data_IF_634934491346
#
_entry.id   IF_634934491346
#
_cell.length_a   1.000
_cell.length_b   1.000
_cell.length_c   1.000
_cell.angle_alpha   90.00
_cell.angle_beta   90.00
_cell.angle_gamma   90.00
#
_symmetry.space_group_name_H-M   'P 1'
#
loop_
_entity.id
_entity.type
_entity.pdbx_description
1 polymer ?
#
# COMPACT_ATOMS: atom_id res chain seq x y z
N UNK A 1 35.36 79.09 -2.85
CA UNK A 1 34.95 77.36 -2.76
C UNK A 1 33.90 77.16 -4.20
N UNK A 2 34.45 76.28 -4.85
CA UNK A 2 33.72 75.78 -5.94
C UNK A 2 33.70 74.43 -6.11
N UNK A 3 32.65 73.68 -5.67
CA UNK A 3 33.16 72.14 -5.57
C UNK A 3 31.91 71.64 -6.68
N UNK A 4 32.61 70.54 -7.24
CA UNK A 4 32.11 69.88 -7.80
C UNK A 4 32.22 68.50 -8.11
N UNK A 5 31.43 67.86 -8.37
CA UNK A 5 31.59 66.18 -8.24
C UNK A 5 30.53 65.46 -7.41
N UNK A 6 29.42 64.32 -7.40
CA UNK A 6 29.33 63.38 -7.58
C UNK A 6 27.86 63.10 -7.37
N UNK A 7 26.69 62.98 -8.46
CA UNK A 7 26.21 61.85 -8.22
C UNK A 7 26.51 60.31 -8.49
N UNK A 8 26.18 59.39 -8.45
CA UNK A 8 24.75 58.68 -8.72
C UNK A 8 24.47 57.99 -7.51
N UNK A 9 23.21 57.16 -8.32
CA UNK A 9 22.43 55.60 -7.99
C UNK A 9 21.41 55.64 -6.65
N UNK A 10 20.05 56.20 -7.22
CA UNK A 10 18.91 55.30 -7.29
C UNK A 10 18.90 53.79 -6.48
N UNK A 11 19.25 53.82 -4.89
CA UNK A 11 18.02 52.09 -4.48
C UNK A 11 16.63 52.14 -5.31
N UNK A 12 16.49 51.23 -6.05
CA UNK A 12 14.97 50.72 -6.85
C UNK A 12 14.45 49.77 -5.68
N UNK A 13 13.37 50.80 -4.60
CA UNK A 13 12.46 49.50 -3.91
C UNK A 13 11.65 49.44 -5.52
N UNK A 14 12.21 48.01 -6.03
CA UNK A 14 11.00 47.65 -6.69
C UNK A 14 10.28 46.06 -5.81
N UNK A 15 8.92 46.73 -6.01
CA UNK A 15 8.12 45.81 -5.35
C UNK A 15 7.89 44.96 -6.53
N UNK A 16 7.83 43.62 -5.59
CA UNK A 16 7.90 42.37 -6.79
C UNK A 16 6.30 42.39 -7.20
N UNK A 17 5.63 41.80 -7.92
CA UNK A 17 4.22 41.80 -8.54
C UNK A 17 3.86 40.44 -7.95
N UNK A 18 2.63 40.55 -8.14
CA UNK A 18 2.14 38.82 -8.02
C UNK A 18 2.56 37.71 -8.82
N UNK A 19 1.70 36.68 -7.58
CA UNK A 19 1.26 35.96 -8.97
C UNK A 19 0.09 34.96 -8.03
N UNK A 20 -1.13 34.99 -8.30
CA UNK A 20 -2.06 33.90 -8.40
C UNK A 20 -1.78 32.62 -7.64
N UNK A 21 -3.00 31.82 -6.82
CA UNK A 21 -2.41 30.72 -6.19
C UNK A 21 -3.38 29.74 -6.73
N UNK A 22 -2.79 29.51 -8.16
CA UNK A 22 -2.96 28.43 -9.07
C UNK A 22 -3.20 27.28 -7.36
N UNK A 23 -4.39 26.98 -8.22
CA UNK A 23 -5.11 25.51 -7.34
C UNK A 23 -3.88 24.79 -8.29
N UNK A 24 -3.30 23.81 -8.39
CA UNK A 24 -2.04 23.25 -9.10
C UNK A 24 -1.46 22.26 -8.62
N UNK A 25 -1.62 20.80 -9.04
CA UNK A 25 -0.71 19.58 -8.38
C UNK A 25 -0.94 18.96 -7.18
N UNK A 26 -1.40 18.73 -6.44
CA UNK A 26 -1.36 17.81 -5.39
C UNK A 26 -1.63 16.41 -5.42
N UNK A 27 -0.90 16.53 -6.98
CA UNK A 27 -0.56 14.73 -7.56
C UNK A 27 0.86 14.15 -7.42
N UNK A 28 1.83 14.91 -6.63
CA UNK A 28 2.99 14.33 -6.43
C UNK A 28 3.24 13.88 -4.96
N UNK A 29 2.33 13.55 -3.88
CA UNK A 29 2.49 13.16 -2.38
C UNK A 29 1.83 12.21 -2.05
N UNK A 30 1.33 10.98 -2.97
CA UNK A 30 0.76 9.52 -2.49
C UNK A 30 1.88 8.62 -3.02
N UNK A 31 2.94 8.65 -3.42
CA UNK A 31 3.68 7.57 -4.11
C UNK A 31 5.28 7.37 -3.33
N UNK A 32 5.37 8.12 -2.03
CA UNK A 32 6.38 7.46 -1.70
C UNK A 32 6.29 6.70 -0.39
N UNK A 33 6.50 5.17 -0.43
CA UNK A 33 6.69 4.29 0.24
C UNK A 33 6.71 2.55 -0.71
N UNK A 34 7.05 2.77 -2.31
CA UNK A 34 6.86 1.29 -2.82
C UNK A 34 8.53 0.94 -3.31
N UNK A 35 8.88 -0.14 -2.74
CA UNK A 35 9.79 -0.66 -2.68
C UNK A 35 10.28 -1.16 -4.54
N UNK A 36 11.07 -0.58 -5.07
CA UNK A 36 11.34 -1.25 -6.18
C UNK A 36 11.97 -3.02 -6.56
N UNK A 37 11.14 -3.38 -7.21
CA UNK A 37 12.16 -4.98 -7.36
C UNK A 37 12.08 -4.77 -8.99
N UNK A 38 13.71 -5.74 -8.99
CA UNK A 38 14.12 -5.98 -9.47
C UNK A 38 13.80 -7.57 -10.97
N UNK A 39 12.49 -7.16 -10.89
CA UNK A 39 12.14 -8.34 -11.72
C UNK A 39 11.99 -8.27 -13.25
N UNK A 40 12.70 -9.27 -13.77
CA UNK A 40 12.80 -9.04 -15.26
C UNK A 40 10.93 -9.74 -15.86
N UNK A 41 10.33 -8.88 -17.06
CA UNK A 41 9.28 -9.73 -17.55
C UNK A 41 9.33 -9.51 -18.67
N UNK A 42 9.25 -10.62 -19.76
CA UNK A 42 9.22 -10.42 -20.94
C UNK A 42 8.13 -9.18 -21.35
N UNK A 43 8.47 -8.66 -22.65
CA UNK A 43 7.64 -7.82 -23.36
C UNK A 43 6.22 -7.84 -23.46
N UNK A 44 6.30 -8.90 -23.96
CA UNK A 44 4.63 -9.05 -24.72
C UNK A 44 3.95 -9.04 -23.02
N UNK A 45 4.34 -10.18 -22.38
CA UNK A 45 3.77 -10.06 -21.07
C UNK A 45 3.68 -8.55 -19.75
N UNK A 46 4.63 -7.95 -20.62
CA UNK A 46 4.47 -6.45 -19.93
C UNK A 46 3.00 -5.59 -20.65
N UNK A 47 3.13 -5.71 -21.95
CA UNK A 47 2.19 -5.01 -22.98
C UNK A 47 0.66 -5.44 -22.40
N UNK A 48 0.39 -6.71 -22.22
CA UNK A 48 -0.71 -7.56 -21.61
C UNK A 48 -0.63 -6.96 -20.41
N UNK A 49 -0.27 -6.84 -19.44
CA UNK A 49 -0.45 -6.21 -18.46
C UNK A 49 -0.62 -5.06 -18.14
N UNK A 50 -0.02 -3.86 -19.31
CA UNK A 50 -0.94 -2.30 -19.00
C UNK A 50 -1.60 -2.31 -19.82
N UNK A 51 -1.90 -3.13 -20.72
CA UNK A 51 -3.12 -3.41 -21.15
C UNK A 51 -4.56 -3.09 -19.89
N UNK A 52 -4.51 -4.32 -19.65
CA UNK A 52 -5.30 -4.62 -18.46
C UNK A 52 -4.91 -3.62 -17.23
N UNK A 53 -4.35 -3.00 -16.91
CA UNK A 53 -4.31 -1.91 -15.95
C UNK A 53 -4.93 -0.79 -16.74
N UNK A 54 -4.56 -0.31 -17.77
CA UNK A 54 -5.80 0.55 -18.48
C UNK A 54 -7.16 0.26 -18.50
N UNK A 55 -7.45 -0.99 -18.60
CA UNK A 55 -8.74 -1.27 -18.54
C UNK A 55 -9.41 -0.77 -17.50
N UNK A 56 -9.08 -1.11 -16.52
CA UNK A 56 -8.97 -0.64 -14.81
C UNK A 56 -8.57 0.79 -14.31
N UNK A 57 -8.33 1.07 -15.03
CA UNK A 57 -7.70 2.68 -14.65
C UNK A 57 -6.71 3.10 -13.49
N UNK A 58 -6.12 1.48 -13.59
CA UNK A 58 -4.78 1.46 -12.73
C UNK A 58 -3.72 1.62 -12.67
N UNK A 59 -2.62 1.80 -12.52
CA UNK A 59 -1.26 1.65 -12.48
C UNK A 59 -0.88 0.78 -12.93
N UNK A 60 0.08 0.16 -13.34
CA UNK A 60 0.95 -1.04 -13.85
C UNK A 60 1.63 -1.37 -12.32
N UNK A 61 2.07 -1.42 -11.34
CA UNK A 61 2.43 -1.23 -10.34
C UNK A 61 1.08 -1.66 -9.29
N UNK A 62 0.30 -0.78 -9.37
CA UNK A 62 -0.90 -1.21 -8.50
C UNK A 62 -1.81 -2.50 -8.60
N UNK A 63 -1.97 -2.55 -10.54
CA UNK A 63 -2.27 -4.05 -10.80
C UNK A 63 -1.81 -4.98 -10.43
N UNK A 64 -0.42 -5.36 -10.43
CA UNK A 64 0.33 -6.09 -10.33
C UNK A 64 0.38 -6.19 -8.79
N UNK A 65 0.78 -5.50 -7.88
CA UNK A 65 0.35 -5.82 -6.45
C UNK A 65 -0.89 -6.26 -6.14
N UNK A 66 -2.14 -5.82 -7.04
CA UNK A 66 -3.55 -6.35 -6.73
C UNK A 66 -3.32 -8.44 -7.18
N UNK A 67 -3.16 -8.50 -8.35
CA UNK A 67 -2.69 -10.06 -9.06
C UNK A 67 -2.02 -10.63 -8.03
N UNK A 68 -0.85 -10.08 -7.28
CA UNK A 68 0.03 -10.75 -6.63
C UNK A 68 -0.86 -11.16 -5.03
N UNK A 69 -1.65 -10.21 -4.26
CA UNK A 69 -1.85 -10.15 -3.21
C UNK A 69 -3.61 -11.24 -3.25
N UNK A 70 -4.20 -11.33 -4.22
CA UNK A 70 -5.52 -12.25 -5.13
C UNK A 70 -4.77 -13.15 -5.14
N UNK A 71 -3.78 -13.81 -5.56
CA UNK A 71 -3.52 -15.15 -5.10
C UNK A 71 -2.41 -15.64 -4.06
N UNK A 72 -2.15 -15.21 -3.58
CA UNK A 72 -1.67 -15.10 -1.97
C UNK A 72 -3.01 -15.15 -1.19
N UNK A 73 -3.77 -14.59 -0.74
CA UNK A 73 -4.88 -14.24 -0.24
C UNK A 73 -5.67 -15.67 -0.50
N UNK A 74 -6.17 -16.05 -1.65
CA UNK A 74 -7.21 -16.63 -2.33
C UNK A 74 -6.61 -18.13 -1.55
N UNK A 75 -5.46 -18.63 -1.77
CA UNK A 75 -4.79 -19.70 -0.97
C UNK A 75 -4.91 -19.66 0.14
N UNK A 76 -4.98 -18.19 1.04
CA UNK A 76 -5.21 -18.44 2.61
C UNK A 76 -6.69 -18.80 3.01
N UNK A 77 -7.54 -18.27 1.67
CA UNK A 77 -8.81 -18.49 2.22
C UNK A 77 -9.55 -19.66 1.99
N UNK A 78 -8.77 -20.33 0.58
CA UNK A 78 -9.43 -22.07 0.65
C UNK A 78 -8.32 -22.92 1.93
N UNK A 79 -7.36 -22.62 2.71
CA UNK A 79 -6.59 -23.11 3.45
C UNK A 79 -7.76 -22.96 4.91
N UNK A 80 -8.12 -21.67 4.82
CA UNK A 80 -8.81 -21.51 6.45
C UNK A 80 -10.07 -21.88 6.21
N UNK A 81 -10.75 -22.13 5.47
CA UNK A 81 -12.07 -23.02 4.67
C UNK A 81 -11.85 -24.40 5.08
N UNK A 82 -11.16 -25.13 4.67
CA UNK A 82 -10.52 -26.18 4.78
C UNK A 82 -10.49 -26.92 6.03
N UNK A 83 -9.62 -26.13 7.06
CA UNK A 83 -9.06 -26.03 8.56
C UNK A 83 -10.17 -25.88 9.20
N UNK A 84 -11.20 -25.29 8.91
CA UNK A 84 -12.80 -24.91 9.47
C UNK A 84 -13.47 -26.14 9.54
N UNK A 85 -13.52 -26.61 8.15
CA UNK A 85 -14.18 -27.79 7.61
C UNK A 85 -14.10 -28.77 8.75
N UNK A 86 -12.51 -29.03 8.74
CA UNK A 86 -12.37 -30.28 9.57
C UNK A 86 -12.04 -30.17 11.13
N UNK A 87 -12.30 -28.99 11.49
CA UNK A 87 -12.89 -28.75 13.34
C UNK A 87 -14.24 -29.03 13.19
N UNK A 88 -15.18 -28.58 12.17
CA UNK A 88 -16.85 -28.78 12.28
C UNK A 88 -16.82 -30.61 12.19
N UNK A 89 -16.11 -31.00 11.26
CA UNK A 89 -15.86 -32.45 10.80
C UNK A 89 -16.09 -33.14 12.21
N UNK A 90 -14.68 -32.60 13.22
CA UNK A 90 -14.21 -33.60 14.13
C UNK A 90 -14.79 -32.89 15.47
N UNK A 91 -15.26 -32.33 15.47
CA UNK A 91 -15.93 -31.08 17.11
C UNK A 91 -16.02 -32.41 18.15
N UNK A 92 -16.93 -33.26 17.86
CA UNK A 92 -17.09 -34.44 18.83
C UNK A 92 -16.06 -35.19 19.72
N UNK A 93 -14.47 -35.27 18.31
CA UNK A 93 -13.41 -35.90 18.84
C UNK A 93 -12.72 -34.92 19.82
N UNK A 94 -12.87 -33.66 19.29
CA UNK A 94 -12.42 -32.85 20.36
C UNK A 94 -12.98 -32.56 21.58
N UNK A 95 -14.44 -32.11 22.03
CA UNK A 95 -15.20 -32.23 22.79
C UNK A 95 -14.98 -33.50 23.69
N UNK A 96 -14.71 -34.41 23.73
CA UNK A 96 -14.40 -36.18 24.10
C UNK A 96 -13.17 -35.97 24.86
N UNK A 97 -12.42 -35.35 24.32
CA UNK A 97 -10.66 -34.89 24.97
C UNK A 97 -10.68 -34.04 25.67
N UNK A 98 -11.43 -32.98 25.57
CA UNK A 98 -11.73 -31.96 26.44
C UNK A 98 -12.50 -32.44 27.80
N UNK A 99 -13.40 -33.19 27.76
CA UNK A 99 -14.25 -33.17 28.72
C UNK A 99 -13.35 -34.83 29.39
N UNK A 100 -12.48 -35.68 29.30
CA UNK A 100 -11.39 -36.30 29.67
C UNK A 100 -10.68 -35.82 30.12
N UNK A 101 -10.19 -34.67 30.05
CA UNK A 101 -9.09 -33.29 30.47
C UNK A 101 -9.87 -32.88 31.89
N UNK A 102 -11.26 -32.30 31.78
CA UNK A 102 -11.71 -31.72 32.73
C UNK A 102 -12.25 -32.35 34.09
N UNK A 103 -12.57 -33.77 33.57
CA UNK A 103 -12.55 -35.29 34.66
C UNK A 103 -11.43 -35.21 35.68
N UNK A 104 -10.48 -35.06 34.79
CA UNK A 104 -9.13 -35.74 35.35
C UNK A 104 -8.46 -34.15 36.56
N UNK A 105 -9.02 -33.42 35.89
CA UNK A 105 -8.31 -31.74 36.44
C UNK A 105 -9.23 -31.69 37.89
N UNK A 106 -10.36 -31.87 37.59
CA UNK A 106 -11.63 -31.69 38.81
C UNK A 106 -11.22 -32.68 39.88
N UNK A 107 -10.77 -34.15 39.52
CA UNK A 107 -10.16 -35.03 40.95
C UNK A 107 -8.89 -34.59 41.52
N UNK A 108 -7.75 -33.41 41.11
CA UNK A 108 -6.84 -33.06 41.42
C UNK A 108 -6.97 -31.78 42.41
N UNK A 109 -8.07 -31.50 42.30
CA UNK A 109 -8.55 -29.92 42.94
C UNK A 109 -9.11 -30.19 44.22
N UNK A 110 -9.34 -32.04 45.15
CA UNK A 110 -10.18 -32.24 45.79
C UNK A 110 -9.85 -32.48 47.25
#
# INVERSE_FOLDING_TARGET
>A
MRDRRHLPQKRREHATPEHLTRHGNSCYHAGMAKTQSGARIDQDVMELAKARARDRGQSIGDYIAHLVREDADGLRVRGLDAARRFLDEHQAVFDEVEDAEQSASGARAA
#
